data_IF_485431593541
#
_entry.id   IF_485431593541
#
_cell.length_a   1.000
_cell.length_b   1.000
_cell.length_c   1.000
_cell.angle_alpha   90.00
_cell.angle_beta   90.00
_cell.angle_gamma   90.00
#
_symmetry.space_group_name_H-M   'P 1'
#
loop_
_entity.id
_entity.type
_entity.pdbx_description
1 polymer ?
#
# COMPACT_ATOMS: atom_id res chain seq x y z
N UNK A 1 23.26 -3.41 4.78
CA UNK A 1 22.54 -4.25 4.40
C UNK A 1 21.27 -3.54 3.88
N UNK A 2 21.35 -3.56 2.09
CA UNK A 2 20.29 -3.49 1.39
C UNK A 2 19.00 -4.15 1.85
N UNK A 3 18.21 -3.09 2.58
CA UNK A 3 16.59 -4.08 2.56
C UNK A 3 15.87 -4.15 1.20
N UNK A 4 15.63 -5.12 0.72
CA UNK A 4 14.74 -5.57 -0.43
C UNK A 4 13.70 -4.73 -0.15
N UNK A 5 13.19 -3.51 -1.12
CA UNK A 5 11.78 -2.94 -1.24
C UNK A 5 11.27 -4.17 -1.75
N UNK A 6 10.12 -4.70 -1.40
CA UNK A 6 9.21 -5.31 -2.34
C UNK A 6 8.94 -5.36 -3.62
N UNK A 7 9.58 -6.09 -4.91
CA UNK A 7 9.17 -6.44 -5.52
C UNK A 7 7.96 -7.47 -6.21
N UNK A 8 7.92 -7.83 -7.55
CA UNK A 8 6.69 -7.80 -8.38
C UNK A 8 7.44 -8.42 -9.82
N UNK A 9 6.46 -9.69 -10.27
CA UNK A 9 6.91 -9.66 -11.50
C UNK A 9 5.85 -9.04 -12.53
N UNK A 10 5.81 -8.52 -13.68
CA UNK A 10 4.51 -8.31 -14.63
C UNK A 10 4.53 -8.97 -16.05
N UNK A 11 3.98 -10.05 -16.32
CA UNK A 11 3.90 -10.97 -16.98
C UNK A 11 3.86 -9.71 -18.54
N UNK A 12 4.66 -9.70 -19.21
CA UNK A 12 4.19 -8.53 -20.44
C UNK A 12 3.48 -8.97 -21.68
N UNK A 13 2.83 -10.55 -21.41
CA UNK A 13 1.86 -11.35 -22.38
C UNK A 13 0.67 -10.90 -21.87
N UNK A 14 0.16 -11.24 -20.66
CA UNK A 14 -0.47 -11.69 -19.74
C UNK A 14 -1.21 -10.06 -18.70
N UNK A 15 -0.11 -9.57 -18.47
CA UNK A 15 -0.44 -8.39 -17.40
C UNK A 15 -0.53 -8.77 -16.26
N UNK A 16 -0.43 -10.20 -15.88
CA UNK A 16 -0.41 -10.68 -14.50
C UNK A 16 0.50 -10.33 -13.82
N UNK A 17 0.14 -10.15 -12.85
CA UNK A 17 1.08 -9.60 -11.61
C UNK A 17 1.41 -11.22 -10.73
N UNK A 18 2.88 -10.90 -9.88
CA UNK A 18 3.22 -12.24 -9.40
C UNK A 18 4.46 -11.49 -8.04
N UNK A 19 3.81 -11.86 -7.23
CA UNK A 19 4.53 -11.26 -6.16
C UNK A 19 6.16 -12.20 -6.14
N UNK A 20 6.86 -11.11 -5.40
CA UNK A 20 7.79 -11.80 -5.25
C UNK A 20 8.46 -11.65 -3.61
N UNK A 21 8.79 -12.85 -2.84
CA UNK A 21 8.51 -12.85 -1.33
C UNK A 21 9.91 -13.63 -1.25
N UNK A 22 10.66 -13.68 0.15
CA UNK A 22 11.56 -13.77 0.84
C UNK A 22 12.55 -13.11 1.10
N UNK A 23 14.09 -13.16 1.40
CA UNK A 23 15.57 -12.52 1.62
C UNK A 23 16.52 -13.64 0.96
N UNK A 24 17.42 -13.01 0.70
CA UNK A 24 19.00 -13.79 0.30
C UNK A 24 18.91 -13.98 -1.38
N UNK A 25 20.07 -15.04 -1.70
CA UNK A 25 20.43 -15.38 -2.87
C UNK A 25 18.94 -15.49 -3.92
N UNK A 26 18.00 -16.64 -3.19
CA UNK A 26 17.30 -16.64 -3.95
C UNK A 26 16.13 -16.39 -3.18
N UNK A 27 15.03 -16.17 -4.30
CA UNK A 27 13.69 -15.23 -3.99
C UNK A 27 12.73 -16.52 -4.57
N UNK A 28 11.60 -16.74 -3.63
CA UNK A 28 10.16 -16.96 -4.19
C UNK A 28 9.30 -16.52 -5.24
N UNK A 29 8.63 -16.59 -6.70
CA UNK A 29 7.73 -15.82 -7.01
C UNK A 29 6.75 -16.84 -6.89
N UNK A 30 5.62 -16.04 -6.40
CA UNK A 30 4.33 -16.70 -7.02
C UNK A 30 4.10 -17.24 -8.28
N UNK A 31 3.71 -19.18 -8.25
CA UNK A 31 3.52 -19.16 -8.92
C UNK A 31 4.48 -19.55 -10.32
N UNK A 32 5.50 -19.09 -10.24
CA UNK A 32 6.57 -19.04 -11.02
C UNK A 32 7.88 -19.88 -10.33
N UNK A 33 8.09 -20.22 -9.41
CA UNK A 33 8.99 -21.00 -8.22
C UNK A 33 10.08 -19.86 -7.81
N UNK A 34 11.33 -20.89 -7.71
CA UNK A 34 12.56 -19.87 -7.16
C UNK A 34 12.89 -19.21 -8.63
N UNK A 35 13.45 -17.67 -8.04
CA UNK A 35 14.49 -16.83 -8.99
C UNK A 35 15.98 -16.78 -7.70
N UNK A 36 16.72 -16.22 -8.99
CA UNK A 36 18.46 -15.57 -7.99
C UNK A 36 17.56 -13.96 -7.78
N UNK A 37 17.90 -13.42 -7.24
CA UNK A 37 17.89 -11.88 -6.81
C UNK A 37 18.95 -11.37 -7.42
N UNK A 38 19.84 -11.64 -7.40
CA UNK A 38 20.87 -10.97 -8.73
C UNK A 38 20.31 -10.19 -10.09
N UNK A 39 19.19 -11.19 -10.51
CA UNK A 39 18.58 -10.99 -11.82
C UNK A 39 17.13 -9.96 -11.53
N UNK A 40 16.85 -9.83 -10.14
CA UNK A 40 15.59 -8.74 -9.98
C UNK A 40 15.79 -7.52 -9.87
N UNK A 41 16.30 -7.11 -11.30
CA UNK A 41 16.93 -5.24 -11.00
C UNK A 41 15.91 -4.90 -11.82
N UNK A 42 15.31 -3.77 -10.75
CA UNK A 42 14.22 -2.84 -10.78
C UNK A 42 14.16 -2.33 -12.09
N UNK A 43 12.99 -1.65 -13.04
CA UNK A 43 12.87 -1.51 -14.57
C UNK A 43 13.49 -2.55 -15.40
N UNK A 44 14.21 -3.39 -15.32
CA UNK A 44 14.53 -4.42 -16.02
C UNK A 44 13.60 -5.56 -16.52
N UNK A 45 13.20 -6.02 -17.66
CA UNK A 45 12.84 -7.37 -18.41
C UNK A 45 13.45 -8.63 -18.04
N UNK A 46 13.22 -9.68 -17.67
CA UNK A 46 13.44 -10.98 -17.36
C UNK A 46 12.67 -11.87 -18.04
N UNK A 47 13.23 -13.31 -18.49
CA UNK A 47 12.97 -14.10 -19.11
C UNK A 47 12.66 -15.61 -18.13
N UNK A 48 11.70 -16.13 -18.08
CA UNK A 48 11.71 -17.59 -17.39
C UNK A 48 10.17 -18.12 -17.85
N UNK A 49 10.70 -19.37 -18.14
CA UNK A 49 9.82 -20.16 -19.00
C UNK A 49 9.11 -20.00 -20.21
N UNK A 50 10.39 -19.29 -20.47
CA UNK A 50 9.88 -18.72 -22.54
C UNK A 50 9.05 -17.41 -22.14
N UNK A 51 8.88 -17.20 -20.93
CA UNK A 51 7.70 -15.65 -21.34
C UNK A 51 9.10 -14.91 -20.43
N UNK A 52 8.49 -13.33 -21.07
CA UNK A 52 8.65 -12.14 -20.67
C UNK A 52 8.33 -11.11 -19.62
N UNK A 53 8.73 -10.87 -18.04
CA UNK A 53 8.54 -10.34 -17.16
C UNK A 53 9.53 -9.07 -17.00
N UNK A 54 8.52 -8.02 -16.70
CA UNK A 54 9.04 -6.87 -16.18
C UNK A 54 9.13 -6.77 -14.31
N UNK A 55 10.38 -6.20 -14.14
CA UNK A 55 10.65 -6.46 -12.43
C UNK A 55 10.06 -5.42 -11.87
N UNK A 56 9.38 -4.72 -11.05
CA UNK A 56 9.34 -3.58 -10.69
C UNK A 56 8.65 -3.53 -9.01
N UNK A 57 8.55 -2.29 -8.91
CA UNK A 57 7.90 -2.31 -7.19
C UNK A 57 6.16 -2.25 -7.67
N UNK A 58 5.65 -2.18 -6.50
CA UNK A 58 4.06 -2.37 -6.37
C UNK A 58 3.64 -1.14 -6.93
N UNK A 59 3.17 -0.90 -7.47
CA UNK A 59 1.71 0.59 -7.98
C UNK A 59 0.87 -0.07 -6.79
N UNK A 60 0.02 1.64 -6.43
CA UNK A 60 -1.59 1.77 -6.29
C UNK A 60 -2.41 0.21 -6.23
N UNK A 61 -2.42 0.22 -7.66
CA UNK A 61 -3.08 -0.58 -7.64
C UNK A 61 -2.79 -2.38 -7.79
N UNK A 62 -1.84 -3.05 -7.55
CA UNK A 62 -1.42 -4.13 -7.13
C UNK A 62 -1.54 -4.32 -5.64
N UNK A 63 -1.57 -3.36 -4.85
CA UNK A 63 -2.23 -3.22 -3.55
C UNK A 63 -3.09 -4.55 -2.82
N UNK A 64 -3.50 -4.85 -3.69
CA UNK A 64 -5.14 -5.80 -3.27
C UNK A 64 -4.54 -7.32 -3.44
N UNK A 65 -3.21 -7.38 -4.26
CA UNK A 65 -2.31 -8.78 -4.44
C UNK A 65 -1.15 -8.71 -3.83
N UNK A 66 -0.73 -7.42 -3.52
CA UNK A 66 0.97 -7.55 -2.50
C UNK A 66 0.21 -7.64 -0.91
N UNK A 67 -0.76 -6.70 -0.38
CA UNK A 67 -0.95 -6.55 0.91
C UNK A 67 -1.33 -7.78 1.29
N UNK A 68 -0.92 -7.81 2.71
CA UNK A 68 -2.07 -9.10 3.80
C UNK A 68 -2.96 -8.66 3.78
N UNK A 69 -4.36 -8.97 4.04
CA UNK A 69 -5.10 -8.45 4.39
C UNK A 69 -6.03 -9.40 5.85
N UNK A 70 -6.72 -8.59 6.79
CA UNK A 70 -7.14 -8.58 8.01
C UNK A 70 -8.47 -8.03 7.60
N UNK A 71 -9.07 -6.94 7.16
CA UNK A 71 -10.24 -6.43 6.34
C UNK A 71 -10.19 -6.42 4.76
N UNK A 72 -11.54 -6.15 4.65
CA UNK A 72 -12.05 -6.17 3.03
C UNK A 72 -11.15 -4.65 2.76
N UNK A 73 -11.09 -4.98 1.61
CA UNK A 73 -10.31 -3.39 0.78
C UNK A 73 -11.70 -2.87 0.32
N UNK A 74 -11.92 -1.50 0.05
CA UNK A 74 -12.40 -1.08 -1.09
C UNK A 74 -11.66 -1.20 -2.62
N UNK A 75 -12.62 -1.26 -3.72
CA UNK A 75 -11.79 -1.28 -4.68
C UNK A 75 -10.58 0.13 -5.00
N UNK A 76 -9.75 -0.40 -5.70
CA UNK A 76 -8.78 0.92 -6.43
C UNK A 76 -9.63 1.83 -6.85
N UNK A 77 -10.82 1.47 -8.04
CA UNK A 77 -11.50 2.80 -8.23
C UNK A 77 -12.59 3.77 -7.20
N UNK A 78 -12.65 3.10 -6.39
CA UNK A 78 -13.69 3.62 -4.88
C UNK A 78 -12.91 4.60 -4.21
N UNK A 79 -11.48 3.61 -3.70
CA UNK A 79 -10.47 4.93 -3.16
C UNK A 79 -10.18 5.82 -4.53
N UNK A 80 -9.75 6.16 -5.58
CA UNK A 80 -9.43 6.96 -6.69
C UNK A 80 -10.26 8.09 -6.15
N UNK A 81 -11.66 7.62 -6.30
CA UNK A 81 -12.84 8.35 -6.38
C UNK A 81 -12.85 9.07 -5.13
N UNK A 82 -12.88 8.58 -3.87
CA UNK A 82 -12.79 9.39 -2.84
C UNK A 82 -11.67 10.04 -2.45
N UNK A 83 -10.57 10.06 -3.04
CA UNK A 83 -9.36 10.91 -2.81
C UNK A 83 -9.26 12.23 -3.51
N UNK A 84 -9.87 11.64 -5.08
CA UNK A 84 -10.15 12.94 -5.57
C UNK A 84 -11.43 13.88 -5.35
N UNK A 85 -12.59 13.21 -5.05
CA UNK A 85 -13.43 14.50 -4.36
C UNK A 85 -12.95 14.69 -3.10
N UNK A 86 -12.17 14.51 -2.62
CA UNK A 86 -11.69 15.36 -1.22
C UNK A 86 -10.74 15.88 -1.30
N UNK A 87 -10.05 15.90 -2.92
CA UNK A 87 -9.01 17.13 -3.03
C UNK A 87 -7.82 16.62 -3.11
N UNK A 88 -7.35 15.13 -2.40
CA UNK A 88 -5.59 14.65 -2.03
C UNK A 88 -5.15 14.72 -2.95
N UNK A 89 -3.94 15.75 -2.98
CA UNK A 89 -3.15 16.21 -3.33
C UNK A 89 -1.74 15.58 -3.51
N UNK A 90 -0.68 16.09 -3.92
CA UNK A 90 1.00 16.42 -3.46
C UNK A 90 1.07 17.43 -2.69
N UNK A 91 1.80 17.21 -1.28
CA UNK A 91 1.98 17.96 -0.29
C UNK A 91 0.91 17.90 0.66
N UNK A 92 -0.66 17.63 0.00
CA UNK A 92 -1.80 17.41 1.43
C UNK A 92 -1.58 17.01 2.65
N UNK A 93 -1.86 17.56 3.78
CA UNK A 93 -1.62 17.30 5.05
C UNK A 93 -3.27 16.06 5.01
N UNK A 94 -3.21 14.53 5.19
CA UNK A 94 -4.86 13.80 5.32
C UNK A 94 -4.72 13.04 6.31
N UNK A 95 -6.44 13.17 6.77
CA UNK A 95 -6.41 12.20 8.29
C UNK A 95 -7.50 10.89 7.49
N UNK A 96 -7.27 10.39 7.18
CA UNK A 96 -7.76 8.82 7.47
C UNK A 96 -8.60 8.15 8.67
N UNK A 97 -9.67 7.83 8.56
CA UNK A 97 -10.25 6.61 9.99
C UNK A 97 -11.16 5.36 9.26
N UNK A 98 -10.42 4.50 9.83
CA UNK A 98 -10.96 2.76 9.22
C UNK A 98 -9.45 2.30 7.83
N UNK A 99 -8.45 2.45 8.83
CA UNK A 99 -7.34 2.27 7.94
C UNK A 99 -7.43 0.60 7.70
N UNK A 100 -7.55 0.05 8.66
CA UNK A 100 -8.16 -1.63 7.93
C UNK A 100 -6.51 -2.16 7.87
N UNK A 101 -6.52 -3.15 6.27
CA UNK A 101 -5.19 -3.47 6.10
C UNK A 101 -4.46 -2.84 5.18
N UNK A 102 -4.72 -1.25 5.39
CA UNK A 102 -3.66 -0.39 4.83
C UNK A 102 -3.73 -0.54 2.76
N UNK A 103 -5.21 -0.46 2.37
CA UNK A 103 -5.39 -0.19 1.04
C UNK A 103 -5.84 1.39 0.75
N UNK A 104 -6.39 2.18 1.45
CA UNK A 104 -6.65 3.49 1.02
C UNK A 104 -5.45 4.04 1.60
N UNK A 105 -4.74 3.90 2.58
CA UNK A 105 -3.44 4.14 3.24
C UNK A 105 -2.51 4.52 1.93
N UNK A 106 -2.57 3.08 1.90
CA UNK A 106 -0.93 2.56 0.86
C UNK A 106 -1.36 4.38 -0.66
N UNK A 107 -2.82 3.93 -1.26
CA UNK A 107 -2.87 5.05 -1.72
C UNK A 107 -2.61 6.85 -1.89
N UNK A 108 -3.06 6.65 -0.55
CA UNK A 108 -2.70 8.19 0.05
C UNK A 108 -1.08 8.67 0.54
N UNK A 109 -0.95 8.07 0.74
CA UNK A 109 0.99 7.82 0.71
C UNK A 109 1.44 7.68 -0.68
N UNK A 110 1.27 7.02 -1.88
CA UNK A 110 1.71 7.46 -2.63
C UNK A 110 1.32 8.62 -2.91
N UNK A 111 0.16 9.36 -3.34
CA UNK A 111 -0.82 10.55 -4.01
C UNK A 111 0.07 11.83 -2.93
N UNK A 112 0.07 11.95 -1.86
CA UNK A 112 0.57 12.75 -1.18
C UNK A 112 1.98 13.09 -1.13
N UNK A 113 2.87 11.90 -1.90
CA UNK A 113 4.12 11.91 -1.93
C UNK A 113 4.81 12.75 -0.61
N UNK A 114 6.62 12.87 -0.50
CA UNK A 114 7.40 13.00 0.85
C UNK A 114 6.94 14.33 1.49
N UNK A 115 6.25 15.03 0.09
CA UNK A 115 6.03 16.21 0.79
C UNK A 115 4.76 16.17 1.85
N UNK A 116 3.64 15.22 1.76
CA UNK A 116 2.42 15.57 2.70
C UNK A 116 2.47 15.04 3.86
N UNK A 117 1.64 14.88 4.35
CA UNK A 117 0.92 13.94 5.48
C UNK A 117 0.34 12.95 5.82
N UNK A 118 0.06 11.98 6.11
CA UNK A 118 -0.73 10.87 6.46
C UNK A 118 -1.01 11.16 8.03
N UNK A 119 -1.88 11.14 8.97
CA UNK A 119 -2.68 10.23 10.00
C UNK A 119 -3.72 9.22 9.36
N UNK A 120 -3.42 8.21 10.27
CA UNK A 120 -4.51 7.23 10.17
C UNK A 120 -4.76 6.54 11.54
N UNK A 121 -6.16 6.50 11.53
CA UNK A 121 -6.71 6.32 12.66
C UNK A 121 -7.27 4.52 12.52
N UNK A 122 -6.85 3.68 13.39
CA UNK A 122 -7.26 1.86 13.65
C UNK A 122 -7.35 1.65 14.99
N UNK A 123 -8.49 1.82 14.99
CA UNK A 123 -8.66 1.16 17.00
C UNK A 123 -8.63 -0.33 17.44
N UNK A 124 -8.46 -1.19 16.26
CA UNK A 124 -8.38 -2.70 16.46
C UNK A 124 -6.57 -2.88 16.40
N UNK A 125 -5.99 -3.28 17.46
CA UNK A 125 -4.27 -3.42 17.39
C UNK A 125 -3.97 -4.58 16.67
N UNK A 126 -4.80 -5.36 16.04
CA UNK A 126 -4.37 -6.70 15.85
C UNK A 126 -4.35 -6.26 14.45
N UNK A 127 -5.20 -4.96 13.88
CA UNK A 127 -5.02 -4.98 12.36
C UNK A 127 -4.08 -3.58 12.08
N UNK A 128 -3.86 -2.46 13.31
CA UNK A 128 -2.44 -1.46 13.32
C UNK A 128 -1.08 -2.30 12.94
N UNK A 129 -1.08 -3.36 13.24
CA UNK A 129 -0.23 -4.34 13.56
C UNK A 129 0.22 -4.90 12.11
N UNK A 130 -0.51 -5.33 11.13
CA UNK A 130 -0.71 -5.98 9.99
C UNK A 130 -0.76 -4.48 9.23
N UNK A 131 -1.18 -3.33 9.11
CA UNK A 131 -1.27 -2.44 8.43
C UNK A 131 0.09 -1.63 8.58
N UNK A 132 0.92 -1.69 9.70
CA UNK A 132 2.18 -1.44 10.01
C UNK A 132 3.26 -1.85 9.37
N UNK A 133 2.93 -3.33 9.39
CA UNK A 133 3.84 -4.25 8.28
C UNK A 133 3.80 -4.17 6.52
N UNK A 134 2.52 -4.02 6.36
CA UNK A 134 2.02 -3.76 5.04
C UNK A 134 2.69 -2.63 4.23
N UNK A 135 2.55 -1.56 5.15
CA UNK A 135 3.06 0.13 4.67
C UNK A 135 4.99 -0.43 4.60
N UNK A 136 5.45 -0.37 5.55
CA UNK A 136 6.78 -0.70 5.79
C UNK A 136 7.29 -1.83 4.84
N UNK A 137 6.39 -2.30 4.02
CA UNK A 137 7.11 -3.75 2.97
C UNK A 137 6.99 -2.84 2.11
N UNK A 138 6.33 -2.19 1.56
CA UNK A 138 6.55 -1.11 0.48
C UNK A 138 7.07 0.00 0.55
N UNK A 139 8.24 -0.20 1.51
CA UNK A 139 8.92 1.16 1.91
C UNK A 139 8.09 2.30 1.70
N UNK A 140 7.48 2.43 2.56
CA UNK A 140 6.50 3.97 2.83
C UNK A 140 6.55 4.13 4.34
N UNK A 141 5.62 5.59 4.71
CA UNK A 141 5.79 5.56 5.72
C UNK A 141 6.36 6.67 6.44
N UNK A 142 7.03 7.56 6.13
CA UNK A 142 8.22 8.52 6.63
C UNK A 142 7.42 9.46 7.20
N UNK A 143 6.16 9.83 6.41
CA UNK A 143 5.29 11.09 6.24
C UNK A 143 3.73 10.20 7.06
N UNK A 144 3.75 9.18 7.61
CA UNK A 144 2.74 8.37 8.15
C UNK A 144 2.99 8.19 9.59
N UNK A 145 1.58 9.03 10.48
CA UNK A 145 1.35 8.27 11.85
C UNK A 145 0.19 7.36 12.41
N UNK A 146 0.18 6.48 12.13
CA UNK A 146 -0.64 5.57 12.41
C UNK A 146 -1.21 5.60 14.47
N UNK A 147 -2.53 5.88 14.72
CA UNK A 147 -3.37 6.43 15.93
C UNK A 147 -3.62 4.56 16.21
N UNK A 148 -3.66 4.18 17.16
CA UNK A 148 -4.30 2.57 17.22
C UNK A 148 -5.41 3.09 18.20
N UNK A 149 -6.23 4.04 18.02
CA UNK A 149 -7.02 4.14 18.78
C UNK A 149 -8.49 4.62 18.11
N UNK A 150 -10.00 4.91 19.00
CA UNK A 150 -11.20 5.19 18.31
C UNK A 150 -11.16 6.74 17.37
N UNK A 151 -11.46 6.95 16.10
CA UNK A 151 -11.75 7.96 15.78
C UNK A 151 -12.78 9.18 16.11
N UNK A 152 -13.28 8.92 17.18
CA UNK A 152 -13.91 9.32 17.94
C UNK A 152 -13.26 10.29 19.17
N UNK A 153 -11.84 10.31 19.09
CA UNK A 153 -10.78 10.93 19.63
C UNK A 153 -9.93 11.58 18.73
N UNK A 154 -10.62 11.83 17.80
CA UNK A 154 -9.32 12.42 16.75
C UNK A 154 -9.57 14.23 17.25
N UNK A 155 -8.26 14.69 17.13
CA UNK A 155 -7.88 15.81 17.60
C UNK A 155 -7.00 16.73 16.29
N UNK A 156 -7.01 16.25 15.04
CA UNK A 156 -6.28 16.97 14.24
C UNK A 156 -7.19 17.86 13.80
N UNK A 157 -6.40 19.15 13.59
CA UNK A 157 -6.75 20.59 12.60
C UNK A 157 -6.05 20.97 11.84
N UNK A 158 -6.97 21.26 10.59
CA UNK A 158 -6.26 21.50 9.66
C UNK A 158 -5.53 21.39 8.28
N UNK A 159 -6.23 19.52 8.46
CA UNK A 159 -6.45 18.36 7.34
C UNK A 159 -6.76 19.22 6.29
N UNK A 160 -6.05 18.90 5.55
CA UNK A 160 -6.95 19.13 3.21
C UNK A 160 -8.10 18.37 3.25
N UNK A 161 -7.46 17.51 3.56
CA UNK A 161 -8.91 15.89 3.30
C UNK A 161 -9.03 15.02 4.93
N UNK A 162 -10.16 14.74 4.98
CA UNK A 162 -10.85 13.61 5.51
C UNK A 162 -11.15 12.33 5.25
N UNK A 163 -10.98 11.14 5.22
CA UNK A 163 -11.49 10.28 4.59
C UNK A 163 -12.27 9.24 6.02
N UNK A 164 -13.13 8.87 5.85
CA UNK A 164 -13.85 7.92 6.70
C UNK A 164 -14.13 6.50 6.07
N UNK A 165 -13.62 5.53 6.13
CA UNK A 165 -14.63 4.10 6.28
C UNK A 165 -14.62 3.48 7.47
N UNK A 166 -15.31 3.95 7.70
CA UNK A 166 -16.06 3.27 8.61
C UNK A 166 -17.66 3.26 8.45
N UNK A 167 -17.83 1.97 9.24
CA UNK A 167 -19.43 1.40 8.79
C UNK A 167 -20.51 2.42 9.20
N UNK A 168 -20.51 3.47 10.11
CA UNK A 168 -20.99 4.36 10.34
C UNK A 168 -20.24 5.59 10.56
N UNK A 169 -20.39 6.03 8.90
CA UNK A 169 -19.71 7.43 9.19
C UNK A 169 -20.04 8.69 9.31
N UNK A 170 -21.53 8.82 9.62
CA UNK A 170 -22.24 9.83 9.82
C UNK A 170 -22.08 10.17 11.42
N UNK A 171 -21.90 9.41 12.35
CA UNK A 171 -21.57 9.77 13.93
C UNK A 171 -20.30 10.43 13.96
N UNK A 172 -19.60 10.78 12.97
CA UNK A 172 -18.41 11.43 13.00
C UNK A 172 -18.34 12.84 11.95
N UNK A 173 -19.62 13.48 11.48
CA UNK A 173 -19.32 14.30 10.34
C UNK A 173 -20.41 15.65 11.36
#
# INVERSE_FOLDING_TARGET
MHRIRMLILVDLETGRRHRVVGGGELLEVEGLGLISSERLVEGSVIRLAGRRFLVRRPLPEDVPKVLRRVAQFNSPTVNQYMMMRAGVRSGSFVVEAGAGSGGLTVMVLWAIGKGGRLVSYEKRKEFAEVLKRNVKSLGLGDNWILKVEDFGKASESGADALLVDLPQPWEYV
#
